data_IF_029867022808
#
_entry.id   IF_029867022808
#
_cell.length_a   1.000
_cell.length_b   1.000
_cell.length_c   1.000
_cell.angle_alpha   90.00
_cell.angle_beta   90.00
_cell.angle_gamma   90.00
#
_symmetry.space_group_name_H-M   'P 1'
#
loop_
_entity.id
_entity.type
_entity.pdbx_description
1 polymer ?
#
# COMPACT_ATOMS: atom_id res chain seq x y z
N UNK A 1 -7.07 12.57 2.52
CA UNK A 1 -6.68 12.09 1.83
C UNK A 1 -6.41 10.74 1.54
N UNK A 2 -6.17 9.44 1.02
CA UNK A 2 -6.71 8.09 1.11
C UNK A 2 -5.69 7.25 -0.02
N UNK A 3 -4.87 6.81 0.70
CA UNK A 3 -4.21 5.69 0.00
C UNK A 3 -4.30 4.68 -0.06
N UNK A 4 -3.98 4.00 -1.69
CA UNK A 4 -4.44 2.38 -2.65
C UNK A 4 -2.94 1.97 -2.08
N UNK A 5 -2.77 1.12 -1.26
CA UNK A 5 -1.81 -0.24 -1.68
C UNK A 5 -2.25 -1.65 -2.01
N UNK A 6 -2.03 -1.61 -3.57
CA UNK A 6 -2.20 -3.14 -4.17
C UNK A 6 -1.00 -3.33 -4.12
N UNK A 7 -1.23 -4.84 -3.87
CA UNK A 7 -0.43 -6.31 -3.69
C UNK A 7 -1.24 -7.41 -4.82
N UNK A 8 -0.31 -6.91 -6.15
CA UNK A 8 -0.17 -7.68 -7.14
C UNK A 8 0.31 -8.86 -6.85
N UNK A 9 -0.18 -10.01 -5.92
CA UNK A 9 0.12 -11.82 -6.18
C UNK A 9 -1.22 -12.22 -5.50
N UNK A 10 -1.75 -12.91 -6.49
CA UNK A 10 -3.05 -14.12 -7.03
C UNK A 10 -4.23 -13.70 -7.59
N UNK A 11 -3.95 -13.36 -8.85
CA UNK A 11 -5.02 -14.46 -9.54
C UNK A 11 -4.97 -15.98 -9.52
N UNK A 12 -5.52 -16.47 -8.28
CA UNK A 12 -6.13 -17.66 -7.88
C UNK A 12 -7.74 -17.89 -8.91
N UNK A 13 -7.26 -18.30 -9.69
CA UNK A 13 -8.16 -19.57 -10.62
C UNK A 13 -9.28 -20.00 -9.61
N UNK A 14 -10.58 -20.11 -9.70
CA UNK A 14 -11.62 -20.29 -8.94
C UNK A 14 -11.76 -21.89 -9.08
N UNK A 15 -11.10 -22.83 -9.20
CA UNK A 15 -11.07 -24.12 -9.29
C UNK A 15 -10.07 -25.00 -8.70
N UNK A 16 -10.15 -25.16 -6.53
CA UNK A 16 -9.25 -25.93 -6.19
C UNK A 16 -9.98 -25.81 -5.46
N UNK A 17 -11.03 -26.42 -4.65
CA UNK A 17 -11.77 -26.83 -3.81
C UNK A 17 -11.46 -28.38 -3.61
N UNK A 18 -10.27 -28.98 -2.74
CA UNK A 18 -10.26 -29.87 -1.72
C UNK A 18 -9.08 -30.25 -0.72
N UNK A 19 -9.38 -30.28 0.25
CA UNK A 19 -8.46 -30.90 0.84
C UNK A 19 -7.64 -29.99 1.85
N UNK A 20 -8.07 -29.41 3.10
CA UNK A 20 -7.76 -29.27 4.79
C UNK A 20 -6.89 -30.63 5.10
N UNK A 21 -5.97 -30.67 5.29
CA UNK A 21 -5.15 -31.81 5.92
C UNK A 21 -3.89 -31.20 7.21
N UNK A 22 -4.10 -30.49 7.64
CA UNK A 22 -3.26 -30.21 8.77
C UNK A 22 -1.51 -30.55 8.36
N UNK A 23 -0.97 -29.71 8.71
CA UNK A 23 0.56 -29.88 9.63
C UNK A 23 1.09 -28.24 9.48
N UNK A 24 0.88 -28.26 11.19
CA UNK A 24 1.54 -26.99 11.02
C UNK A 24 3.12 -26.87 11.14
N UNK A 25 4.01 -26.56 10.53
CA UNK A 25 5.24 -27.24 10.69
C UNK A 25 5.96 -25.67 10.39
N UNK A 26 6.23 -25.19 12.41
CA UNK A 26 6.98 -23.65 11.84
C UNK A 26 8.35 -23.76 11.11
N UNK A 27 8.20 -23.67 9.53
CA UNK A 27 9.20 -23.12 8.97
C UNK A 27 9.47 -21.90 8.74
N UNK A 28 10.30 -21.55 8.80
CA UNK A 28 10.71 -20.24 8.42
C UNK A 28 11.12 -20.04 7.05
N UNK A 29 10.25 -19.74 6.20
CA UNK A 29 10.02 -19.98 4.52
C UNK A 29 10.57 -18.75 4.35
N UNK A 30 12.12 -18.92 4.19
CA UNK A 30 12.84 -17.73 3.50
C UNK A 30 11.87 -17.86 1.78
N UNK A 31 11.27 -16.65 1.27
CA UNK A 31 11.19 -16.61 -0.18
C UNK A 31 12.36 -16.84 -0.93
N UNK A 32 12.61 -17.50 -1.30
CA UNK A 32 13.65 -17.60 -2.59
C UNK A 32 13.81 -16.40 -3.32
N UNK A 33 14.70 -16.00 -3.56
CA UNK A 33 14.71 -14.45 -4.40
C UNK A 33 14.14 -14.64 -5.42
N UNK A 34 14.29 -15.68 -6.25
CA UNK A 34 13.49 -15.88 -7.25
C UNK A 34 11.92 -15.57 -7.13
N UNK A 35 11.59 -16.28 -5.82
CA UNK A 35 9.99 -15.76 -5.75
C UNK A 35 10.04 -14.49 -4.86
N UNK A 36 10.73 -13.77 -4.86
CA UNK A 36 10.41 -12.17 -4.36
C UNK A 36 9.68 -11.41 -5.52
N UNK A 37 8.31 -10.86 -5.01
CA UNK A 37 7.48 -9.93 -5.66
C UNK A 37 8.23 -8.66 -6.43
N UNK A 38 7.71 -8.33 -7.20
CA UNK A 38 8.60 -6.39 -7.57
C UNK A 38 7.12 -5.79 -6.77
N UNK A 39 7.47 -4.73 -5.90
CA UNK A 39 6.51 -3.93 -5.25
C UNK A 39 6.50 -2.56 -6.04
N UNK A 40 5.14 -2.10 -6.51
CA UNK A 40 5.29 -0.88 -6.72
C UNK A 40 4.23 -0.03 -6.13
N UNK A 41 4.97 0.94 -5.62
CA UNK A 41 3.71 1.98 -4.54
C UNK A 41 3.56 3.24 -5.05
N UNK A 42 1.97 3.24 -5.77
CA UNK A 42 1.33 4.65 -5.83
C UNK A 42 0.78 5.22 -4.67
N UNK A 43 1.54 6.85 -5.14
CA UNK A 43 0.84 7.68 -4.34
C UNK A 43 0.27 8.62 -4.95
N UNK A 44 -1.11 9.11 -5.22
CA UNK A 44 -2.18 9.92 -5.56
C UNK A 44 -2.01 11.43 -4.40
N UNK A 45 -1.37 12.16 -5.36
CA UNK A 45 -1.63 13.71 -4.19
C UNK A 45 -3.21 14.53 -4.76
N UNK A 46 -3.35 14.93 -3.72
CA UNK A 46 -4.92 15.67 -3.39
C UNK A 46 -6.01 15.17 -3.98
N UNK A 47 -5.73 13.88 -4.31
CA UNK A 47 -7.27 12.55 -4.93
C UNK A 47 -7.92 12.37 -3.35
N UNK A 48 -9.51 13.30 -3.95
CA UNK A 48 -10.21 12.26 -2.78
C UNK A 48 -10.66 11.42 -2.89
N UNK A 49 -11.69 10.71 -1.96
CA UNK A 49 -12.06 9.33 -1.83
C UNK A 49 -13.68 9.42 -2.92
N UNK A 50 -13.95 10.67 -3.32
CA UNK A 50 -15.12 10.68 -4.30
C UNK A 50 -15.02 10.76 -5.51
N UNK A 51 -13.21 10.65 -5.43
CA UNK A 51 -12.61 11.30 -7.20
C UNK A 51 -12.88 10.18 -7.98
N UNK A 52 -12.57 8.91 -7.39
CA UNK A 52 -12.57 8.21 -8.60
C UNK A 52 -13.80 7.32 -8.69
N UNK A 53 -13.67 6.38 -9.86
CA UNK A 53 -15.03 5.93 -10.79
C UNK A 53 -15.53 4.89 -9.63
N UNK A 54 -14.35 4.43 -9.25
CA UNK A 54 -15.27 3.16 -8.17
C UNK A 54 -15.84 3.58 -6.73
N UNK A 55 -15.69 4.48 -6.81
CA UNK A 55 -16.13 5.08 -5.33
C UNK A 55 -17.38 5.77 -5.93
N UNK A 56 -18.11 5.69 -7.00
CA UNK A 56 -19.29 6.10 -7.82
C UNK A 56 -19.04 7.25 -7.75
N UNK A 57 -17.90 8.11 -8.15
CA UNK A 57 -17.94 9.48 -9.07
C UNK A 57 -18.80 9.24 -10.15
N UNK A 58 -19.91 10.01 -10.08
CA UNK A 58 -20.70 10.45 -11.64
C UNK A 58 -19.88 10.80 -12.82
N UNK A 59 -19.21 12.06 -12.27
CA UNK A 59 -18.40 12.82 -13.02
C UNK A 59 -17.12 12.52 -13.82
N UNK A 60 -16.07 12.13 -12.78
CA UNK A 60 -14.88 11.81 -12.94
C UNK A 60 -14.99 10.39 -13.34
N UNK A 61 -14.14 10.35 -14.67
CA UNK A 61 -13.98 8.97 -15.10
C UNK A 61 -12.55 8.39 -15.26
N UNK A 62 -12.16 7.15 -14.60
CA UNK A 62 -11.37 6.69 -13.51
C UNK A 62 -10.76 5.47 -14.28
N UNK A 63 -11.15 4.83 -15.42
CA UNK A 63 -11.19 3.62 -16.45
C UNK A 63 -10.10 2.55 -15.97
N UNK A 64 -8.94 2.93 -15.54
CA UNK A 64 -7.78 2.45 -15.20
C UNK A 64 -7.56 1.80 -14.23
N UNK A 65 -8.00 2.93 -13.05
CA UNK A 65 -7.83 2.74 -11.65
C UNK A 65 -9.10 2.29 -11.15
N UNK A 66 -10.85 1.67 -12.11
CA UNK A 66 -11.84 0.89 -12.08
C UNK A 66 -11.12 -0.64 -12.07
N UNK A 67 -10.39 -0.44 -13.28
CA UNK A 67 -10.35 -1.73 -13.61
C UNK A 67 -9.39 -2.04 -12.47
N UNK A 68 -8.11 -1.61 -12.23
CA UNK A 68 -7.21 -2.27 -11.33
C UNK A 68 -7.64 -2.05 -10.12
N UNK A 69 -9.20 -1.36 -9.54
CA UNK A 69 -9.71 -1.72 -7.89
C UNK A 69 -10.75 -3.08 -8.59
N UNK A 70 -10.94 -3.29 -9.54
CA UNK A 70 -11.43 -4.81 -10.04
C UNK A 70 -11.16 -5.58 -9.97
N UNK A 71 -9.37 -5.88 -10.25
CA UNK A 71 -8.68 -6.73 -10.23
C UNK A 71 -8.15 -7.05 -8.64
N UNK A 72 -7.91 -5.92 -8.27
CA UNK A 72 -7.43 -6.61 -6.75
C UNK A 72 -8.36 -6.32 -5.79
N UNK A 73 -7.88 -5.91 -4.28
CA UNK A 73 -8.35 -5.38 -2.83
C UNK A 73 -8.33 -3.98 -2.88
N UNK A 74 -9.77 -3.64 -2.76
CA UNK A 74 -9.96 -2.01 -2.36
C UNK A 74 -10.31 -2.33 -0.58
N UNK A 75 -9.40 -1.33 0.06
CA UNK A 75 -9.43 -1.04 1.87
C UNK A 75 -10.19 -0.07 1.81
N UNK A 76 -11.61 -0.14 2.07
CA UNK A 76 -12.88 0.86 1.71
C UNK A 76 -12.47 2.01 3.45
N UNK A 77 -11.44 1.27 4.27
CA UNK A 77 -11.21 2.06 5.68
C UNK A 77 -9.98 2.84 5.67
N UNK A 78 -9.06 2.86 4.38
CA UNK A 78 -8.00 3.27 4.24
C UNK A 78 -7.32 4.59 4.94
N UNK A 79 -6.66 5.12 5.32
CA UNK A 79 -6.23 7.21 5.71
C UNK A 79 -5.16 7.11 5.44
N UNK A 80 -4.97 8.32 5.07
CA UNK A 80 -4.02 8.89 5.06
C UNK A 80 -3.46 9.19 6.64
N UNK A 81 -2.03 9.26 6.74
CA UNK A 81 -1.04 9.17 8.28
C UNK A 81 -1.60 10.65 8.82
N UNK A 82 -1.54 11.59 7.79
CA UNK A 82 -1.88 12.98 8.22
C UNK A 82 -2.85 13.89 7.61
N UNK A 83 -2.99 15.11 7.73
CA UNK A 83 -3.92 15.94 6.80
C UNK A 83 -3.45 16.27 5.52
N UNK A 84 -1.63 16.55 5.75
CA UNK A 84 -0.54 17.05 5.11
C UNK A 84 0.45 16.21 4.42
N UNK A 85 0.58 16.58 2.96
CA UNK A 85 1.37 15.59 1.95
C UNK A 85 2.79 15.27 2.56
N UNK A 86 3.51 15.90 3.06
CA UNK A 86 4.57 15.85 3.29
C UNK A 86 5.01 14.70 4.88
N UNK A 87 4.16 15.11 6.10
CA UNK A 87 3.62 13.89 6.90
C UNK A 87 3.68 13.00 6.56
N UNK A 88 3.00 12.62 5.39
CA UNK A 88 1.72 11.43 5.26
C UNK A 88 2.70 10.66 4.54
N UNK A 89 3.64 10.95 3.19
CA UNK A 89 4.43 10.45 2.61
C UNK A 89 5.70 10.39 2.94
N UNK A 90 6.13 10.72 4.82
CA UNK A 90 7.25 10.13 5.46
C UNK A 90 6.41 8.61 6.29
N UNK A 91 5.56 8.80 6.91
CA UNK A 91 4.38 7.90 7.42
C UNK A 91 4.70 6.41 6.05
N UNK A 92 3.93 6.75 5.02
CA UNK A 92 4.20 5.75 4.20
C UNK A 92 5.60 5.26 4.17
N UNK A 93 7.08 6.27 3.56
CA UNK A 93 8.02 5.33 3.36
C UNK A 93 8.85 4.90 4.77
N UNK A 94 8.30 5.04 6.23
CA UNK A 94 9.02 4.79 7.49
C UNK A 94 7.95 3.84 7.96
N UNK A 95 6.97 3.31 7.96
CA UNK A 95 5.86 2.93 8.51
C UNK A 95 5.35 3.24 9.45
N UNK A 96 5.57 4.52 10.19
CA UNK A 96 5.31 5.19 11.44
C UNK A 96 4.24 6.19 11.03
N UNK A 97 4.17 6.30 12.66
CA UNK A 97 3.22 7.71 12.62
C UNK A 97 3.62 9.03 12.23
N UNK A 98 3.33 9.47 11.55
CA UNK A 98 3.56 11.13 11.38
C UNK A 98 4.29 11.76 12.21
N UNK A 99 3.51 12.27 13.30
CA UNK A 99 3.94 12.96 14.34
C UNK A 99 5.65 12.14 14.95
N UNK A 100 6.12 10.80 14.47
CA UNK A 100 6.97 10.03 15.23
C UNK A 100 8.35 10.52 14.43
N UNK A 101 8.00 10.69 12.71
CA UNK A 101 8.85 11.18 12.04
C UNK A 101 9.80 11.95 11.64
N UNK A 102 9.37 13.00 12.27
CA UNK A 102 10.42 14.71 12.59
C UNK A 102 9.73 14.99 11.67
N UNK A 103 8.68 15.08 10.12
CA UNK A 103 8.16 15.79 9.46
C UNK A 103 6.96 16.09 9.99
N UNK A 104 6.79 17.01 10.19
CA UNK A 104 5.45 17.84 10.78
C UNK A 104 4.92 18.70 9.67
N UNK A 105 4.77 19.62 8.85
CA UNK A 105 4.77 20.19 7.72
C UNK A 105 5.39 19.73 6.59
N UNK A 106 4.22 20.67 5.17
CA UNK A 106 5.22 20.80 4.62
C UNK A 106 6.17 22.18 4.67
N UNK A 107 7.52 21.61 4.29
CA UNK A 107 9.04 22.54 4.30
C UNK A 107 9.47 22.23 5.71
N UNK A 108 8.79 21.90 6.81
CA UNK A 108 9.37 21.43 8.28
C UNK A 108 9.41 20.03 8.63
N UNK A 109 10.68 19.86 8.92
CA UNK A 109 11.30 19.27 9.41
C UNK A 109 12.10 17.97 7.97
N UNK A 110 12.54 17.25 8.25
CA UNK A 110 13.12 16.09 7.41
C UNK A 110 12.94 14.35 8.23
N UNK A 111 13.04 13.61 7.47
CA UNK A 111 12.93 12.23 8.06
C UNK A 111 14.29 11.67 8.51
N UNK A 112 14.34 11.40 9.98
CA UNK A 112 15.75 11.33 10.10
C UNK A 112 16.33 10.53 9.90
N UNK A 113 17.93 10.29 10.37
CA UNK A 113 18.76 9.65 9.17
C UNK A 113 18.72 7.82 9.86
N UNK A 114 18.38 7.68 10.87
CA UNK A 114 18.45 6.68 11.83
C UNK A 114 16.74 5.94 11.37
N UNK A 115 15.88 6.70 11.04
CA UNK A 115 14.65 5.81 9.97
C UNK A 115 14.90 5.27 8.96
N UNK A 116 14.51 3.87 9.22
CA UNK A 116 14.85 2.89 8.14
C UNK A 116 13.32 3.22 6.96
N UNK A 117 14.20 3.41 6.17
CA UNK A 117 12.36 3.51 5.10
C UNK A 117 12.07 1.92 4.31
N UNK A 118 10.88 2.42 3.81
CA UNK A 118 10.67 0.87 2.96
C UNK A 118 11.48 0.44 2.11
N UNK A 119 12.00 1.43 0.98
CA UNK A 119 13.32 1.06 -0.17
C UNK A 119 14.28 0.34 0.67
N UNK A 120 14.61 0.84 1.48
CA UNK A 120 15.96 -0.01 2.47
C UNK A 120 15.90 -1.19 2.98
N UNK A 121 14.90 -1.71 3.47
CA UNK A 121 13.65 -2.90 3.86
C UNK A 121 13.67 -3.82 2.91
N UNK A 122 13.37 -3.08 1.24
CA UNK A 122 13.34 -4.42 0.14
C UNK A 122 14.55 -4.51 -0.74
N UNK A 123 15.93 -3.43 -0.12
CA UNK A 123 16.30 -3.80 -1.01
C UNK A 123 17.60 -5.05 -0.20
N UNK A 124 17.45 -5.11 1.09
CA UNK A 124 18.21 -6.13 1.71
C UNK A 124 17.99 -7.37 1.35
#
# INVERSE_FOLDING_TARGET
MKYWMMNMKKIVCPLCIFSVSSVFAAGEGRISPAESPNVILIMADDLGWGDVGFNGNPHIKTPWLDSLASAGTVFTHFYAGAPLSSPTRASVLTGRNAFRTGVFAPNEGIIRPEENTLPEYLHE
#
